data_IF_714826982690
#
_entry.id   IF_714826982690
#
_cell.length_a   1.000
_cell.length_b   1.000
_cell.length_c   1.000
_cell.angle_alpha   90.00
_cell.angle_beta   90.00
_cell.angle_gamma   90.00
#
_symmetry.space_group_name_H-M   'P 1'
#
loop_
_entity.id
_entity.type
_entity.pdbx_description
1 polymer ?
#
# COMPACT_ATOMS: atom_id res chain seq x y z
N UNK A 1 22.55 9.23 -9.98
CA UNK A 1 22.18 8.53 -11.29
C UNK A 1 20.57 7.87 -11.04
N UNK A 2 20.04 7.75 -12.38
CA UNK A 2 18.52 7.71 -12.29
C UNK A 2 18.49 6.30 -12.95
N UNK A 3 17.40 5.11 -12.56
CA UNK A 3 17.32 4.23 -12.99
C UNK A 3 16.24 4.48 -14.40
N UNK A 4 16.72 4.61 -15.26
CA UNK A 4 15.87 4.44 -16.92
C UNK A 4 15.10 2.95 -16.68
N UNK A 5 13.76 2.48 -16.91
CA UNK A 5 12.91 1.60 -16.78
C UNK A 5 12.09 1.44 -17.64
N UNK A 6 11.47 1.96 -18.08
CA UNK A 6 10.34 2.22 -19.27
C UNK A 6 10.66 1.94 -20.19
N UNK A 7 11.39 1.51 -21.16
CA UNK A 7 11.77 0.40 -21.89
C UNK A 7 11.39 -0.85 -22.14
N UNK A 8 11.48 -1.48 -20.71
CA UNK A 8 11.92 -2.87 -20.08
C UNK A 8 9.95 -3.14 -19.52
N UNK A 9 9.50 -2.30 -19.36
CA UNK A 9 8.03 -2.36 -18.60
C UNK A 9 7.05 -2.84 -19.84
N UNK A 10 6.38 -4.44 -19.12
CA UNK A 10 5.27 -5.06 -20.62
C UNK A 10 3.96 -4.05 -19.65
N UNK A 11 3.60 -4.67 -18.48
CA UNK A 11 2.49 -4.11 -17.82
C UNK A 11 2.84 -3.82 -16.43
N UNK A 12 1.71 -2.82 -16.04
CA UNK A 12 1.60 -2.67 -14.71
C UNK A 12 0.25 -2.06 -14.06
N UNK A 13 -0.07 -1.83 -13.16
CA UNK A 13 -0.88 -1.76 -11.93
C UNK A 13 -0.77 -0.64 -11.19
N UNK A 14 -1.29 0.43 -10.97
CA UNK A 14 -1.18 1.11 -10.54
C UNK A 14 -2.42 2.03 -9.50
N UNK A 15 -2.28 2.27 -7.77
CA UNK A 15 -3.73 2.47 -7.07
C UNK A 15 -2.95 3.77 -6.54
N UNK A 16 -3.76 4.99 -7.29
CA UNK A 16 -4.20 6.09 -5.93
C UNK A 16 -5.15 6.13 -5.39
N UNK A 17 -6.20 5.10 -4.64
CA UNK A 17 -7.54 5.74 -4.66
C UNK A 17 -7.12 6.06 -2.68
N UNK A 18 -6.13 6.15 -2.63
CA UNK A 18 -5.97 6.49 -1.08
C UNK A 18 -5.08 8.06 -1.04
N UNK A 19 -5.31 9.16 0.04
CA UNK A 19 -4.81 10.28 0.17
C UNK A 19 -3.01 9.54 0.51
N UNK A 20 -2.14 10.53 0.06
CA UNK A 20 -0.76 10.01 -0.03
C UNK A 20 -0.24 8.67 -0.14
N UNK A 21 -0.81 8.03 -0.80
CA UNK A 21 -0.58 6.34 -1.19
C UNK A 21 -0.56 6.47 -2.41
N UNK A 22 0.20 6.09 -3.06
CA UNK A 22 0.27 5.25 -4.99
C UNK A 22 1.04 3.77 -4.49
N UNK A 23 0.26 2.74 -4.90
CA UNK A 23 0.14 0.84 -4.25
C UNK A 23 0.19 0.13 -5.80
N UNK A 24 0.99 -0.31 -5.91
CA UNK A 24 0.60 -1.54 -7.70
C UNK A 24 1.91 -2.34 -7.76
N UNK A 25 2.66 -2.51 -9.12
CA UNK A 25 3.68 -3.82 -9.60
C UNK A 25 3.71 -3.13 -10.41
N UNK A 26 4.54 -3.68 -11.39
CA UNK A 26 4.99 -3.60 -12.42
C UNK A 26 5.86 -4.69 -12.94
N UNK A 27 5.98 -5.33 -14.12
CA UNK A 27 6.26 -6.38 -14.86
C UNK A 27 7.38 -5.88 -15.75
N UNK A 28 8.04 -6.69 -16.06
CA UNK A 28 8.94 -6.85 -17.06
C UNK A 28 9.42 -8.21 -17.57
N UNK A 29 9.98 -8.04 -18.79
CA UNK A 29 10.09 -9.68 -19.34
C UNK A 29 11.22 -10.19 -18.67
N UNK A 30 11.67 -11.73 -18.53
CA UNK A 30 10.62 -12.15 -19.45
C UNK A 30 10.09 -13.01 -17.76
N UNK A 31 8.98 -12.02 -17.55
CA UNK A 31 8.26 -12.54 -15.84
C UNK A 31 8.91 -12.25 -14.66
N UNK A 32 10.03 -10.90 -14.62
CA UNK A 32 10.32 -10.91 -13.34
C UNK A 32 9.16 -9.37 -13.36
N UNK A 33 9.30 -8.46 -11.97
CA UNK A 33 8.62 -7.35 -11.31
C UNK A 33 9.14 -7.21 -10.25
N UNK A 34 8.47 -6.19 -10.25
CA UNK A 34 8.13 -5.25 -8.69
C UNK A 34 7.33 -4.40 -8.16
N UNK A 35 6.90 -4.34 -6.83
CA UNK A 35 5.65 -3.80 -6.29
C UNK A 35 6.64 -2.98 -5.93
N UNK A 36 5.20 -1.65 -5.96
CA UNK A 36 5.39 -0.48 -5.78
C UNK A 36 4.34 0.25 -4.71
N UNK A 37 5.42 0.86 -3.77
CA UNK A 37 4.60 1.30 -2.18
C UNK A 37 5.09 2.77 -2.22
N UNK A 38 4.64 3.57 -2.70
CA UNK A 38 4.83 5.36 -3.12
C UNK A 38 4.63 6.28 -1.99
N UNK A 39 5.16 6.94 -1.14
CA UNK A 39 4.23 7.64 -0.30
C UNK A 39 3.80 9.22 -1.65
N UNK A 40 2.82 9.86 -1.35
CA UNK A 40 2.27 11.23 -2.05
C UNK A 40 1.11 11.00 -3.40
N UNK A 41 1.18 11.60 -4.28
CA UNK A 41 -0.37 11.61 -4.82
C UNK A 41 0.01 11.47 -6.36
N UNK A 42 -0.45 10.44 -6.61
CA UNK A 42 -0.61 10.93 -8.37
C UNK A 42 -1.44 12.46 -8.60
N UNK A 43 -0.67 12.89 -10.07
CA UNK A 43 -1.40 14.32 -10.14
C UNK A 43 -1.82 14.39 -11.61
N UNK A 44 -3.13 15.57 -12.10
CA UNK A 44 -3.72 15.64 -12.99
C UNK A 44 -4.60 14.23 -13.26
N UNK A 45 -4.98 13.44 -14.80
CA UNK A 45 -5.46 13.07 -15.16
C UNK A 45 -5.70 11.31 -14.35
N UNK A 46 -4.00 11.57 -13.65
CA UNK A 46 -4.28 9.87 -12.87
C UNK A 46 -4.21 9.83 -11.31
N UNK A 47 -4.87 11.03 -10.79
CA UNK A 47 -4.93 11.43 -9.10
C UNK A 47 -6.54 10.72 -8.94
N UNK A 48 -6.61 9.98 -7.92
CA UNK A 48 -7.58 9.20 -7.40
C UNK A 48 -7.91 8.37 -8.62
N UNK A 49 -6.94 8.36 -9.42
CA UNK A 49 -7.41 6.71 -9.98
C UNK A 49 -6.66 5.41 -9.84
N UNK A 50 -7.00 4.19 -10.15
CA UNK A 50 -6.54 3.19 -10.19
C UNK A 50 -6.61 2.56 -11.97
N UNK A 51 -5.15 2.80 -12.42
CA UNK A 51 -4.84 2.47 -13.75
C UNK A 51 -4.41 1.23 -13.80
N UNK A 52 -4.44 0.69 -14.74
CA UNK A 52 -4.12 -0.76 -15.40
C UNK A 52 -2.69 -0.51 -16.96
N UNK A 53 -2.56 -0.58 -17.15
CA UNK A 53 -1.72 -0.28 -18.15
C UNK A 53 -0.75 -1.48 -18.51
N UNK A 54 -0.76 -1.53 -20.37
CA UNK A 54 0.13 -2.65 -20.73
C UNK A 54 0.78 -1.84 -22.47
N UNK A 55 1.63 -2.27 -22.43
CA UNK A 55 2.66 -1.70 -23.54
C UNK A 55 2.47 -3.13 -24.61
N UNK A 56 2.42 -2.43 -25.94
CA UNK A 56 2.19 -3.24 -26.49
C UNK A 56 3.85 -3.41 -27.16
N UNK A 57 4.42 -5.15 -26.81
CA UNK A 57 5.87 -5.32 -26.79
C UNK A 57 6.47 -4.55 -27.76
N UNK A 58 7.04 -3.42 -27.90
CA UNK A 58 7.68 -1.89 -28.61
C UNK A 58 8.32 -3.11 -29.37
N UNK A 59 8.51 -2.95 -31.02
CA UNK A 59 9.10 -2.71 -32.00
C UNK A 59 10.37 -2.37 -31.81
N UNK A 60 10.37 -1.47 -30.63
CA UNK A 60 11.41 -0.88 -30.62
C UNK A 60 13.11 -1.41 -30.59
N UNK A 61 12.97 -2.31 -29.59
CA UNK A 61 13.98 -2.89 -29.19
C UNK A 61 13.92 -4.46 -30.12
N UNK A 62 14.81 -4.23 -31.50
CA UNK A 62 14.97 -5.41 -32.30
C UNK A 62 15.66 -6.34 -32.16
N UNK A 63 15.89 -6.56 -31.09
CA UNK A 63 16.59 -7.56 -30.29
C UNK A 63 15.54 -8.95 -30.03
N UNK A 64 15.95 -9.76 -30.48
CA UNK A 64 15.17 -11.13 -29.55
C UNK A 64 14.75 -11.09 -28.03
N UNK A 65 13.76 -12.07 -27.82
CA UNK A 65 13.34 -12.01 -26.23
C UNK A 65 13.63 -11.67 -25.62
N UNK A 66 14.59 -10.80 -24.43
CA UNK A 66 15.69 -10.15 -23.64
C UNK A 66 15.24 -11.86 -23.10
N UNK A 67 17.03 -12.45 -23.45
CA UNK A 67 16.95 -14.03 -22.34
C UNK A 67 17.96 -13.32 -21.30
N UNK A 68 18.37 -11.82 -21.01
CA UNK A 68 18.73 -11.37 -19.94
C UNK A 68 18.26 -10.46 -19.50
N UNK A 69 18.06 -9.96 -18.33
CA UNK A 69 17.14 -8.86 -17.62
C UNK A 69 18.29 -7.40 -17.62
N UNK A 70 18.27 -6.60 -18.13
CA UNK A 70 19.51 -5.15 -18.12
C UNK A 70 19.98 -4.97 -16.40
N UNK A 71 21.31 -4.68 -16.25
CA UNK A 71 21.81 -4.64 -14.90
C UNK A 71 20.96 -3.31 -13.92
N UNK A 72 20.37 -2.18 -15.42
CA UNK A 72 19.17 -1.70 -14.33
C UNK A 72 18.20 -1.67 -13.59
N UNK A 73 17.40 -3.24 -14.08
CA UNK A 73 16.52 -3.56 -13.64
C UNK A 73 16.82 -4.79 -12.67
N UNK A 74 18.00 -5.35 -13.13
CA UNK A 74 18.45 -6.36 -12.08
C UNK A 74 18.94 -5.81 -10.71
N UNK A 75 19.29 -4.74 -10.88
CA UNK A 75 19.33 -3.84 -9.20
C UNK A 75 18.56 -3.43 -8.72
N UNK A 76 17.45 -3.49 -9.19
CA UNK A 76 15.94 -2.89 -8.50
C UNK A 76 15.64 -4.50 -7.47
N UNK A 77 15.49 -3.46 -6.53
CA UNK A 77 14.89 -4.23 -4.89
C UNK A 77 13.36 -4.65 -5.36
N UNK A 78 12.61 -6.16 -5.29
CA UNK A 78 11.85 -6.52 -5.33
C UNK A 78 10.86 -5.71 -4.61
N UNK A 79 10.55 -4.81 -4.25
CA UNK A 79 9.45 -4.18 -3.48
C UNK A 79 9.98 -2.49 -3.48
N UNK A 80 9.87 -1.94 -4.17
CA UNK A 80 10.11 -0.24 -4.20
C UNK A 80 9.66 0.85 -3.41
N UNK A 81 9.88 0.94 -2.03
CA UNK A 81 9.47 1.96 -0.92
C UNK A 81 10.14 3.27 -1.54
N UNK A 82 9.46 4.19 -1.70
CA UNK A 82 9.66 5.63 -1.21
C UNK A 82 8.94 6.49 -1.73
N UNK A 83 8.95 8.04 -2.12
CA UNK A 83 8.22 9.60 -2.44
C UNK A 83 7.95 9.19 -3.67
N UNK A 84 6.48 9.57 -4.31
CA UNK A 84 6.38 10.12 -5.68
C UNK A 84 7.05 11.34 -6.37
N UNK A 85 7.37 11.58 -7.48
CA UNK A 85 7.81 12.49 -7.95
C UNK A 85 7.13 12.75 -9.23
N UNK A 86 7.43 13.26 -10.56
CA UNK A 86 6.90 13.56 -11.54
C UNK A 86 5.97 12.68 -11.82
N UNK A 87 4.57 12.68 -12.21
CA UNK A 87 4.27 11.77 -13.02
C UNK A 87 3.09 12.30 -13.61
N UNK A 88 2.84 11.81 -14.78
CA UNK A 88 1.79 12.59 -16.39
C UNK A 88 1.52 11.81 -17.28
N UNK A 89 0.41 12.13 -17.88
CA UNK A 89 -0.16 11.22 -19.14
C UNK A 89 -0.26 12.34 -20.15
N UNK A 90 0.96 12.47 -21.18
CA UNK A 90 0.95 13.11 -22.07
C UNK A 90 1.13 12.52 -23.55
N UNK A 91 0.66 13.49 -24.73
CA UNK A 91 0.84 12.87 -26.16
C UNK A 91 2.76 13.34 -26.25
N UNK A 92 3.04 12.42 -27.00
CA UNK A 92 4.71 13.21 -27.36
C UNK A 92 4.86 12.58 -28.75
N UNK A 93 5.63 13.15 -29.87
CA UNK A 93 5.76 13.13 -31.16
C UNK A 93 6.69 11.70 -31.67
N UNK A 94 6.61 10.39 -31.86
CA UNK A 94 6.88 9.30 -31.81
C UNK A 94 7.67 9.31 -33.33
N UNK A 95 8.95 9.23 -33.85
CA UNK A 95 9.68 9.01 -35.38
C UNK A 95 8.80 7.29 -35.53
N UNK A 96 8.62 7.55 -36.88
CA UNK A 96 8.14 6.47 -37.43
C UNK A 96 9.22 5.82 -38.08
N UNK A 97 10.13 6.12 -37.93
CA UNK A 97 11.69 5.83 -38.83
C UNK A 97 12.77 5.84 -38.06
N UNK A 98 13.62 5.30 -37.64
CA UNK A 98 15.11 4.65 -36.75
C UNK A 98 15.70 6.55 -36.88
N UNK A 99 15.80 7.15 -35.57
CA UNK A 99 16.12 8.17 -35.34
C UNK A 99 17.48 8.80 -35.82
N UNK A 100 18.50 8.15 -36.23
CA UNK A 100 19.37 8.26 -37.01
C UNK A 100 19.37 9.39 -38.01
N UNK A 101 17.95 8.47 -39.18
CA UNK A 101 17.43 9.17 -40.36
C UNK A 101 16.18 10.22 -39.87
N UNK A 102 15.82 10.38 -38.84
CA UNK A 102 14.45 10.94 -38.41
C UNK A 102 15.30 12.59 -38.04
N UNK A 103 16.60 12.27 -37.68
CA UNK A 103 17.32 14.08 -37.27
C UNK A 103 17.99 14.41 -38.57
N UNK A 104 18.33 13.89 -39.30
CA UNK A 104 18.63 14.33 -40.67
C UNK A 104 17.37 15.25 -41.38
N UNK A 105 15.91 14.98 -40.82
CA UNK A 105 14.99 15.11 -42.02
C UNK A 105 14.98 16.76 -41.41
N UNK A 106 14.54 17.39 -42.57
CA UNK A 106 13.98 18.93 -41.95
C UNK A 106 12.17 18.58 -41.39
N UNK A 107 12.16 20.01 -40.98
CA UNK A 107 10.56 19.96 -39.87
C UNK A 107 9.78 19.61 -40.51
N UNK A 108 9.74 19.76 -42.03
CA UNK A 108 8.10 19.53 -42.45
C UNK A 108 8.39 17.99 -42.48
N UNK A 109 9.33 17.25 -42.74
CA UNK A 109 9.51 16.27 -43.16
C UNK A 109 9.16 14.94 -41.44
N UNK A 110 10.46 16.12 -40.10
CA UNK A 110 9.86 15.21 -39.73
C UNK A 110 8.52 15.09 -38.89
N UNK A 111 7.47 16.15 -39.23
CA UNK A 111 6.06 16.30 -38.78
C UNK A 111 5.82 15.21 -40.03
N UNK A 112 5.85 14.61 -40.81
CA UNK A 112 5.48 13.69 -41.78
C UNK A 112 5.79 12.23 -41.19
N UNK A 113 7.09 12.16 -40.51
CA UNK A 113 7.27 10.87 -40.52
C UNK A 113 7.04 10.74 -38.84
N UNK A 114 6.33 11.55 -37.93
CA UNK A 114 5.98 11.05 -36.84
C UNK A 114 4.84 10.98 -36.73
N UNK A 115 4.40 10.08 -35.98
CA UNK A 115 3.40 9.96 -35.22
C UNK A 115 3.12 10.50 -33.44
N UNK A 116 1.85 11.25 -33.09
CA UNK A 116 1.50 11.30 -31.89
C UNK A 116 1.30 10.22 -31.28
N UNK A 117 1.36 10.04 -30.22
CA UNK A 117 1.49 8.60 -29.12
C UNK A 117 0.94 8.96 -27.52
N UNK A 118 0.33 8.65 -27.18
CA UNK A 118 0.20 8.94 -25.25
C UNK A 118 1.52 8.20 -24.61
N UNK A 119 2.35 8.47 -23.68
CA UNK A 119 3.61 9.19 -22.87
C UNK A 119 2.85 8.62 -21.61
N UNK A 120 2.98 7.87 -20.86
CA UNK A 120 3.03 7.30 -19.64
C UNK A 120 4.28 7.77 -18.85
N UNK A 121 4.64 8.58 -18.16
CA UNK A 121 5.78 9.25 -17.35
C UNK A 121 5.89 8.95 -16.01
N UNK A 122 6.48 7.89 -15.74
CA UNK A 122 6.25 8.24 -14.28
C UNK A 122 7.88 7.87 -13.60
N UNK A 123 8.34 9.05 -12.76
CA UNK A 123 8.93 9.05 -11.35
C UNK A 123 8.88 8.70 -9.94
N UNK A 124 9.81 8.56 -9.24
CA UNK A 124 9.82 8.15 -8.13
C UNK A 124 11.36 8.41 -7.36
N UNK A 125 11.46 8.37 -6.18
CA UNK A 125 12.44 8.23 -5.60
C UNK A 125 12.86 7.15 -4.20
N UNK A 126 13.07 6.44 -4.62
CA UNK A 126 12.83 4.79 -3.77
C UNK A 126 14.38 4.30 -3.06
N UNK A 127 14.63 3.31 -1.86
CA UNK A 127 16.10 3.10 -1.72
C UNK A 127 17.24 2.32 -3.10
N UNK A 128 16.50 2.20 -4.39
CA UNK A 128 17.55 2.66 -5.49
C UNK A 128 18.32 3.47 -6.00
N UNK A 129 17.30 4.87 -5.55
CA UNK A 129 17.72 6.29 -5.98
C UNK A 129 16.37 6.47 -6.87
N UNK A 130 17.06 7.28 -7.62
CA UNK A 130 15.74 7.86 -8.83
C UNK A 130 15.44 6.87 -9.88
N UNK A 131 14.38 6.45 -9.71
CA UNK A 131 13.50 5.28 -11.27
C UNK A 131 12.67 6.33 -12.01
N UNK A 132 12.83 6.22 -13.01
CA UNK A 132 12.31 6.85 -14.24
C UNK A 132 11.89 5.82 -15.22
N UNK A 133 10.40 5.81 -15.71
CA UNK A 133 9.67 4.94 -16.66
C UNK A 133 8.84 6.03 -17.59
N UNK A 134 9.59 5.82 -18.59
CA UNK A 134 8.95 6.58 -19.96
C UNK A 134 8.56 5.65 -20.69
N UNK A 135 6.90 5.47 -20.36
CA UNK A 135 6.61 4.65 -21.09
C UNK A 135 5.49 5.04 -22.34
N UNK A 136 6.10 4.52 -23.75
CA UNK A 136 5.49 5.10 -25.33
C UNK A 136 4.38 4.29 -25.74
N UNK A 137 3.34 4.54 -26.05
CA UNK A 137 1.78 4.13 -26.75
C UNK A 137 1.73 3.18 -25.75
N UNK A 138 1.17 3.36 -23.99
CA UNK A 138 0.18 2.72 -23.19
C UNK A 138 -1.15 1.99 -23.59
N UNK A 139 -1.39 1.04 -23.56
CA UNK A 139 -3.00 1.09 -24.06
C UNK A 139 -3.07 0.85 -22.31
N UNK A 140 -4.10 2.10 -21.68
CA UNK A 140 -4.43 2.60 -20.17
C UNK A 140 -6.02 1.80 -20.36
N UNK A 141 -6.08 1.06 -19.27
CA UNK A 141 -7.31 0.93 -18.68
C UNK A 141 -7.42 1.62 -17.13
N UNK A 142 -8.78 2.57 -17.03
CA UNK A 142 -9.08 3.25 -16.01
C UNK A 142 -9.94 2.22 -15.03
N UNK A 143 -9.90 1.67 -13.80
CA UNK A 143 -10.43 0.68 -13.19
C UNK A 143 -11.18 1.63 -12.41
N UNK A 144 -12.36 1.32 -11.99
CA UNK A 144 -13.42 1.32 -10.74
C UNK A 144 -12.80 0.71 -9.42
N UNK A 145 -13.70 1.02 -8.11
CA UNK A 145 -13.23 0.35 -7.23
C UNK A 145 -13.66 -1.34 -7.10
N UNK A 146 -15.17 -1.70 -7.71
CA UNK A 146 -15.24 -3.19 -8.04
C UNK A 146 -14.49 -3.27 -8.83
N UNK A 147 -13.94 -3.25 -10.25
CA UNK A 147 -13.02 -3.75 -10.81
C UNK A 147 -11.65 -3.95 -9.84
N UNK A 148 -11.23 -3.17 -9.32
CA UNK A 148 -9.99 -3.58 -8.55
C UNK A 148 -9.94 -4.73 -7.23
N UNK A 149 -11.29 -5.02 -7.03
CA UNK A 149 -11.21 -5.76 -6.13
C UNK A 149 -10.90 -7.34 -6.76
N UNK A 150 -11.36 -8.00 -7.87
CA UNK A 150 -11.04 -8.83 -8.89
C UNK A 150 -9.38 -9.06 -9.24
N UNK A 151 -8.70 -8.17 -8.94
CA UNK A 151 -7.12 -7.98 -9.60
C UNK A 151 -6.07 -8.43 -8.44
N UNK A 152 -6.23 -9.39 -8.01
CA UNK A 152 -4.85 -10.14 -7.58
C UNK A 152 -3.38 -9.62 -7.92
N UNK A 153 -2.56 -9.40 -6.71
CA UNK A 153 -1.01 -9.09 -7.66
C UNK A 153 -0.31 -10.13 -8.30
N UNK A 154 -0.04 -10.23 -9.18
CA UNK A 154 0.96 -11.36 -9.71
C UNK A 154 2.24 -11.32 -8.59
N UNK A 155 2.63 -12.88 -8.17
CA UNK A 155 3.66 -12.93 -7.52
C UNK A 155 4.68 -13.04 -8.90
N UNK A 156 5.92 -12.27 -8.78
CA UNK A 156 7.35 -12.02 -9.59
C UNK A 156 8.17 -12.85 -9.02
N UNK A 157 8.80 -13.88 -9.79
CA UNK A 157 9.92 -14.55 -9.82
C UNK A 157 11.16 -12.77 -8.92
N UNK A 158 11.42 -12.97 -7.74
CA UNK A 158 12.70 -12.33 -7.43
C UNK A 158 13.83 -12.00 -8.27
N UNK A 159 14.27 -10.53 -8.74
CA UNK A 159 15.31 -10.13 -9.33
C UNK A 159 16.57 -10.26 -8.65
N UNK A 160 16.97 -10.64 -7.56
CA UNK A 160 18.45 -11.19 -7.00
C UNK A 160 18.89 -12.77 -7.15
N UNK A 161 17.70 -13.88 -8.09
CA UNK A 161 18.30 -15.02 -7.74
C UNK A 161 19.49 -15.20 -8.21
N UNK A 162 20.49 -14.78 -9.11
CA UNK A 162 21.35 -14.64 -9.98
C UNK A 162 22.85 -14.60 -8.78
N UNK A 163 22.86 -13.93 -7.92
CA UNK A 163 24.05 -13.48 -7.35
C UNK A 163 24.46 -14.47 -6.27
N UNK A 164 23.46 -15.05 -5.83
CA UNK A 164 23.94 -16.06 -4.22
C UNK A 164 24.12 -17.70 -4.47
N UNK A 165 24.35 -17.88 -5.52
CA UNK A 165 24.28 -19.29 -5.87
C UNK A 165 25.97 -19.93 -6.00
N UNK A 166 27.13 -18.42 -5.59
CA UNK A 166 28.17 -18.71 -5.68
C UNK A 166 28.53 -18.98 -3.80
N UNK A 167 27.72 -18.36 -3.17
CA UNK A 167 27.93 -18.36 -1.36
C UNK A 167 27.51 -19.73 -0.73
N UNK A 168 26.54 -20.00 -1.56
CA UNK A 168 25.58 -21.41 -1.31
C UNK A 168 26.33 -23.02 -1.25
N UNK A 169 26.99 -22.26 -2.50
CA UNK A 169 28.32 -23.95 -3.02
C UNK A 169 29.43 -23.98 -2.16
N UNK A 170 29.33 -23.14 -0.96
CA UNK A 170 30.67 -23.23 0.05
C UNK A 170 29.67 -23.97 1.45
N UNK A 171 28.59 -23.93 1.00
CA UNK A 171 27.82 -24.42 2.59
C UNK A 171 27.47 -25.79 2.65
N UNK A 172 27.57 -26.17 0.89
CA UNK A 172 26.77 -27.75 0.91
C UNK A 172 27.95 -28.14 0.81
N UNK A 173 29.26 -27.69 0.69
CA UNK A 173 30.49 -29.35 0.69
C UNK A 173 30.67 -29.69 2.12
N UNK A 174 30.16 -29.02 2.91
CA UNK A 174 30.40 -29.33 4.41
C UNK A 174 29.48 -30.36 5.11
N UNK A 175 28.32 -30.88 4.79
CA UNK A 175 26.97 -31.77 4.73
C UNK A 175 26.66 -32.95 4.32
N UNK A 176 27.86 -33.13 3.58
CA UNK A 176 27.86 -34.59 3.11
C UNK A 176 27.92 -35.59 4.21
N UNK A 177 27.17 -36.23 4.81
CA UNK A 177 26.70 -37.17 5.35
C UNK A 177 25.28 -37.92 5.60
N UNK A 178 24.51 -38.57 5.11
CA UNK A 178 23.41 -39.60 5.28
C UNK A 178 22.25 -38.82 5.87
N UNK A 179 21.51 -38.92 4.90
CA UNK A 179 19.83 -39.99 4.40
C UNK A 179 19.93 -40.02 3.41
N UNK A 180 19.40 -41.29 3.10
CA UNK A 180 18.20 -41.72 1.78
C UNK A 180 17.41 -41.64 2.52
N UNK A 181 16.40 -41.29 2.23
CA UNK A 181 14.79 -41.69 1.79
C UNK A 181 13.95 -40.93 1.11
N UNK A 182 13.63 -41.37 -0.29
CA UNK A 182 12.52 -40.59 -0.89
C UNK A 182 11.32 -41.39 -0.35
N UNK A 183 10.24 -40.20 -0.03
CA UNK A 183 8.62 -41.15 -0.52
C UNK A 183 7.55 -40.32 0.84
N UNK A 184 7.61 -38.74 0.28
CA UNK A 184 6.91 -38.05 1.11
C UNK A 184 6.67 -36.29 0.71
N UNK A 185 6.48 -36.42 -0.55
CA UNK A 185 5.86 -35.05 -1.17
C UNK A 185 4.81 -35.25 -2.56
N UNK A 186 4.13 -35.43 -2.05
CA UNK A 186 2.84 -36.37 -2.71
C UNK A 186 1.63 -35.92 -2.83
N UNK A 187 1.25 -35.42 -1.39
CA UNK A 187 -0.27 -34.91 -0.67
C UNK A 187 -0.61 -33.72 -0.10
N UNK A 188 0.28 -33.07 -0.77
CA UNK A 188 -0.21 -31.77 -0.29
C UNK A 188 -0.80 -30.19 -1.42
N UNK A 189 -1.32 -30.88 -2.42
CA UNK A 189 -1.93 -30.04 -3.26
C UNK A 189 -3.24 -30.02 -3.24
N UNK A 190 -3.52 -29.60 -2.34
CA UNK A 190 -5.36 -29.14 -1.77
C UNK A 190 -5.56 -27.86 -1.93
N UNK A 191 -6.49 -27.73 -3.00
CA UNK A 191 -7.43 -26.76 -3.39
C UNK A 191 -7.79 -25.91 -2.00
N UNK A 192 -7.46 -24.68 -2.07
CA UNK A 192 -7.91 -23.84 -0.99
C UNK A 192 -8.71 -22.46 -2.21
N UNK A 193 -9.84 -23.00 -2.02
CA UNK A 193 -10.79 -21.53 -2.25
C UNK A 193 -11.21 -21.10 -1.08
N UNK A 194 -10.66 -20.26 -1.06
CA UNK A 194 -11.16 -18.78 0.03
C UNK A 194 -11.88 -17.69 -0.46
N UNK A 195 -13.08 -17.79 -0.30
CA UNK A 195 -14.01 -16.73 -0.40
C UNK A 195 -14.51 -16.22 0.80
N UNK A 196 -14.00 -15.24 1.50
CA UNK A 196 -14.79 -14.68 2.56
C UNK A 196 -14.65 -13.10 2.39
N UNK A 197 -15.47 -12.79 2.02
CA UNK A 197 -16.49 -11.29 2.10
C UNK A 197 -16.59 -10.90 3.76
N UNK A 198 -16.58 -9.84 4.51
CA UNK A 198 -16.64 -9.69 5.96
C UNK A 198 -17.52 -8.15 5.24
N UNK A 199 -18.87 -8.13 5.03
CA UNK A 199 -19.58 -7.34 5.30
C UNK A 199 -19.91 -6.40 7.19
N UNK A 200 -18.71 -5.42 7.45
CA UNK A 200 -18.70 -4.90 9.13
C UNK A 200 -19.28 -3.52 8.64
N UNK A 201 -20.61 -3.04 7.88
CA UNK A 201 -21.11 -1.35 8.42
C UNK A 201 -22.39 -1.75 10.39
N UNK A 202 -21.80 -1.67 10.93
CA UNK A 202 -21.91 -1.14 11.72
C UNK A 202 -22.24 0.35 12.03
N UNK A 203 -23.01 1.11 12.11
CA UNK A 203 -23.56 1.68 13.19
C UNK A 203 -25.14 2.89 12.60
N UNK A 204 -26.02 2.23 13.28
CA UNK A 204 -26.98 2.73 13.34
C UNK A 204 -28.03 3.98 13.10
N UNK A 205 -28.91 4.04 12.85
CA UNK A 205 -29.89 5.21 13.19
C UNK A 205 -31.98 4.10 12.97
N UNK A 206 -31.66 4.00 14.30
CA UNK A 206 -32.99 3.49 14.92
C UNK A 206 -33.99 4.15 14.76
N UNK A 207 -35.05 4.01 13.62
CA UNK A 207 -37.19 4.55 13.94
C UNK A 207 -37.63 4.01 12.98
N UNK A 208 -38.17 2.86 13.37
CA UNK A 208 -40.03 3.05 12.80
C UNK A 208 -40.32 1.16 12.92
N UNK A 209 -41.43 0.74 13.99
CA UNK A 209 -41.89 -0.45 13.78
C UNK A 209 -42.70 -0.67 12.38
N UNK A 210 -42.30 -1.98 11.99
CA UNK A 210 -43.00 -2.85 11.27
C UNK A 210 -42.91 -3.83 11.33
N UNK A 211 -44.05 -4.44 11.78
CA UNK A 211 -44.24 -6.06 12.20
C UNK A 211 -45.13 -6.54 10.62
N UNK A 212 -43.84 -6.83 9.81
CA UNK A 212 -43.92 -7.74 8.81
C UNK A 212 -43.51 -9.20 8.81
N UNK A 213 -44.09 -10.10 9.44
CA UNK A 213 -43.88 -11.69 9.28
C UNK A 213 -44.25 -12.24 8.21
N UNK A 214 -43.24 -11.55 7.01
CA UNK A 214 -42.58 -12.84 5.88
C UNK A 214 -41.50 -13.58 6.24
N UNK A 215 -42.15 -15.09 6.65
CA UNK A 215 -41.41 -15.93 5.69
C UNK A 215 -41.06 -15.86 4.24
N UNK A 216 -40.09 -15.54 3.94
CA UNK A 216 -39.60 -15.49 2.58
C UNK A 216 -38.28 -16.19 2.37
N UNK A 217 -37.62 -16.94 1.23
CA UNK A 217 -37.38 -18.06 1.20
C UNK A 217 -36.14 -17.06 0.55
N UNK A 218 -34.81 -17.67 1.18
CA UNK A 218 -33.69 -17.35 1.27
C UNK A 218 -33.47 -16.69 -0.60
N UNK A 219 -32.40 -15.47 -0.24
CA UNK A 219 -32.14 -14.24 -1.06
C UNK A 219 -30.75 -14.68 -1.25
N UNK A 220 -30.48 -16.19 -2.26
CA UNK A 220 -29.59 -16.62 -2.82
C UNK A 220 -29.98 -16.57 -4.18
N UNK A 221 -29.94 -15.19 -4.62
CA UNK A 221 -30.57 -15.32 -6.31
C UNK A 221 -29.71 -15.95 -7.38
N UNK A 222 -28.29 -16.44 -7.36
CA UNK A 222 -27.44 -16.82 -7.95
C UNK A 222 -27.32 -18.39 -7.34
N UNK A 223 -27.45 -18.92 -6.32
CA UNK A 223 -27.79 -20.62 -5.86
C UNK A 223 -26.05 -20.79 -5.67
N UNK A 224 -25.33 -19.71 -4.91
CA UNK A 224 -23.30 -19.67 -5.14
C UNK A 224 -23.13 -20.82 -3.65
N UNK A 225 -24.37 -20.82 -2.90
CA UNK A 225 -24.26 -20.99 -1.27
C UNK A 225 -24.90 -22.55 -1.26
N UNK A 226 -24.62 -23.08 -0.51
CA UNK A 226 -25.24 -24.94 -0.27
C UNK A 226 -26.43 -23.85 0.71
N UNK A 227 -27.92 -24.39 0.07
CA UNK A 227 -29.32 -23.97 1.41
C UNK A 227 -28.81 -24.30 2.42
N UNK A 228 -27.82 -24.63 3.03
CA UNK A 228 -27.67 -24.74 4.80
C UNK A 228 -25.98 -24.01 5.00
N UNK A 229 -25.50 -23.52 4.32
CA UNK A 229 -24.47 -22.88 4.89
C UNK A 229 -24.47 -22.21 5.80
N UNK A 230 -25.31 -21.30 5.81
CA UNK A 230 -25.49 -20.16 7.02
C UNK A 230 -25.78 -21.18 8.49
N UNK A 231 -26.54 -22.72 8.19
CA UNK A 231 -26.58 -23.28 9.26
C UNK A 231 -25.06 -23.84 9.70
N UNK A 232 -24.14 -23.99 8.49
CA UNK A 232 -23.06 -25.08 8.67
C UNK A 232 -22.05 -23.56 9.12
N UNK A 233 -22.24 -22.28 8.78
CA UNK A 233 -21.35 -21.43 9.27
C UNK A 233 -21.52 -21.35 11.05
N UNK A 234 -22.94 -21.06 11.00
CA UNK A 234 -23.69 -20.66 12.59
C UNK A 234 -22.47 -22.61 13.50
N UNK A 235 -23.12 -23.29 13.04
CA UNK A 235 -22.08 -24.33 13.57
C UNK A 235 -21.15 -24.66 13.68
N UNK A 236 -20.30 -24.50 13.02
CA UNK A 236 -18.88 -24.14 13.23
C UNK A 236 -18.40 -23.20 13.92
N UNK A 237 -19.26 -22.00 13.89
CA UNK A 237 -19.12 -20.84 14.55
C UNK A 237 -19.71 -20.70 16.45
N UNK A 238 -20.49 -21.53 16.20
CA UNK A 238 -20.59 -22.38 17.91
C UNK A 238 -19.33 -22.63 18.76
N UNK A 239 -19.04 -22.55 19.32
CA UNK A 239 -17.59 -22.81 20.14
C UNK A 239 -18.40 -24.13 20.87
N UNK A 240 -17.78 -25.24 20.45
CA UNK A 240 -18.01 -26.71 21.12
C UNK A 240 -18.00 -26.38 22.89
N UNK A 241 -19.41 -26.55 22.75
CA UNK A 241 -20.27 -26.14 24.50
C UNK A 241 -21.23 -24.94 24.63
N UNK A 242 -21.46 -23.98 23.83
CA UNK A 242 -21.85 -22.99 24.24
C UNK A 242 -23.09 -22.16 22.95
N UNK A 243 -24.33 -21.63 23.33
CA UNK A 243 -25.30 -20.86 23.00
C UNK A 243 -24.26 -19.21 22.37
N UNK A 244 -24.94 -18.72 21.41
CA UNK A 244 -23.84 -17.40 21.20
C UNK A 244 -24.51 -16.35 21.91
N UNK A 245 -25.45 -15.70 22.84
CA UNK A 245 -25.26 -14.70 23.05
C UNK A 245 -24.58 -14.83 24.30
N UNK A 246 -23.56 -15.00 24.43
CA UNK A 246 -22.61 -15.00 25.56
C UNK A 246 -21.14 -15.00 25.14
N UNK A 247 -20.88 -13.71 24.72
CA UNK A 247 -19.70 -12.70 23.78
C UNK A 247 -19.06 -12.25 25.30
N UNK A 248 -19.92 -12.12 26.37
CA UNK A 248 -19.43 -12.26 27.95
C UNK A 248 -19.29 -13.54 28.48
N UNK A 249 -18.30 -13.86 28.88
CA UNK A 249 -17.99 -15.20 29.30
C UNK A 249 -19.19 -15.18 30.70
N UNK A 250 -19.89 -16.40 30.91
CA UNK A 250 -20.93 -16.33 31.88
C UNK A 250 -21.01 -16.26 33.12
N UNK A 251 -19.41 -15.50 33.48
CA UNK A 251 -19.30 -15.17 34.78
C UNK A 251 -18.71 -13.61 34.82
N UNK A 252 -19.13 -12.96 33.90
CA UNK A 252 -18.55 -11.28 33.46
C UNK A 252 -17.07 -11.49 33.93
N UNK A 253 -16.28 -12.24 33.16
CA UNK A 253 -15.03 -12.05 33.72
C UNK A 253 -14.21 -11.29 32.28
N UNK A 254 -13.38 -10.21 32.48
CA UNK A 254 -12.75 -9.92 31.45
C UNK A 254 -11.78 -11.07 30.34
N UNK A 255 -12.01 -11.21 29.26
CA UNK A 255 -11.63 -12.58 28.38
C UNK A 255 -9.88 -12.10 28.38
N UNK A 256 -9.36 -13.51 29.10
CA UNK A 256 -8.10 -13.26 29.03
C UNK A 256 -7.64 -13.58 27.52
N UNK A 257 -6.63 -12.72 27.15
CA UNK A 257 -5.96 -12.99 26.03
C UNK A 257 -5.55 -14.45 25.54
N UNK A 258 -5.78 -15.19 24.36
CA UNK A 258 -5.35 -16.95 24.16
C UNK A 258 -3.86 -16.04 24.16
N UNK A 259 -3.19 -17.65 24.54
CA UNK A 259 -1.38 -17.32 24.13
C UNK A 259 -1.49 -17.84 22.67
N UNK A 260 -0.07 -16.83 21.70
CA UNK A 260 -0.26 -18.09 20.75
C UNK A 260 -0.11 -19.03 20.54
N UNK A 261 0.70 -19.77 21.36
CA UNK A 261 0.81 -21.68 21.42
C UNK A 261 -0.63 -21.92 21.25
N UNK A 262 -1.32 -21.76 21.55
CA UNK A 262 -2.88 -22.43 21.11
C UNK A 262 -3.75 -21.90 19.90
N UNK A 263 -3.23 -21.02 19.56
CA UNK A 263 -3.50 -20.69 18.07
C UNK A 263 -3.37 -20.83 16.84
N UNK A 264 -1.91 -21.34 17.05
CA UNK A 264 -0.76 -21.39 15.91
C UNK A 264 0.07 -22.24 16.43
N UNK A 265 0.18 -24.16 16.76
CA UNK A 265 0.84 -24.96 17.17
C UNK A 265 1.90 -25.04 16.72
N UNK A 266 3.21 -24.69 16.97
CA UNK A 266 4.66 -25.03 16.14
C UNK A 266 5.09 -23.93 15.88
N UNK A 267 4.53 -22.49 15.84
CA UNK A 267 5.09 -21.56 15.73
C UNK A 267 6.62 -21.34 16.46
N UNK A 268 7.59 -21.12 15.37
CA UNK A 268 9.01 -20.82 15.91
C UNK A 268 8.84 -19.96 17.15
N UNK A 269 9.57 -20.03 17.98
CA UNK A 269 9.79 -19.36 19.30
C UNK A 269 10.27 -17.82 18.53
N UNK A 270 11.11 -17.34 17.80
CA UNK A 270 11.60 -16.26 17.24
C UNK A 270 10.55 -15.30 16.48
N UNK A 271 9.69 -16.25 15.88
CA UNK A 271 8.34 -15.39 15.42
C UNK A 271 7.02 -14.95 16.28
N UNK A 272 6.96 -15.86 17.45
CA UNK A 272 6.13 -15.56 18.27
C UNK A 272 6.73 -14.33 19.42
N UNK A 273 7.77 -14.57 19.38
CA UNK A 273 8.15 -13.68 20.51
C UNK A 273 8.12 -12.08 19.22
N UNK A 274 8.34 -12.23 18.25
CA UNK A 274 7.45 -10.88 17.60
C UNK A 274 6.45 -10.37 17.38
N UNK A 275 5.62 -11.13 17.28
CA UNK A 275 3.84 -11.43 17.45
C UNK A 275 3.36 -10.18 18.74
N UNK A 276 4.07 -11.21 19.81
CA UNK A 276 3.83 -10.81 21.48
C UNK A 276 4.34 -9.50 21.37
N UNK A 277 5.60 -8.95 20.45
CA UNK A 277 5.90 -7.95 20.70
C UNK A 277 5.28 -6.77 19.94
N UNK A 278 4.47 -7.13 18.66
CA UNK A 278 3.29 -6.32 17.90
C UNK A 278 2.31 -5.93 18.81
N UNK A 279 1.94 -7.40 19.49
CA UNK A 279 0.41 -7.26 20.05
C UNK A 279 0.98 -6.19 21.36
N UNK A 280 2.18 -6.25 22.07
CA UNK A 280 2.28 -5.25 22.91
C UNK A 280 2.28 -3.46 22.59
N UNK A 281 2.99 -3.71 21.26
CA UNK A 281 2.98 -2.29 20.74
C UNK A 281 1.57 -1.63 20.04
N UNK A 282 0.70 -2.36 19.92
CA UNK A 282 -0.52 -2.68 19.12
C UNK A 282 -1.33 -2.15 20.47
N UNK A 283 -1.75 -2.76 21.45
CA UNK A 283 -2.31 -2.64 22.61
C UNK A 283 -2.13 -1.47 23.26
N UNK A 284 -0.92 -0.57 23.11
CA UNK A 284 -0.79 0.80 23.41
C UNK A 284 -0.65 0.70 25.11
N UNK A 285 -0.09 -0.60 25.67
CA UNK A 285 -0.30 -0.67 27.45
C UNK A 285 1.23 -0.39 28.17
N UNK A 286 2.26 -0.27 27.27
CA UNK A 286 3.59 0.52 27.51
C UNK A 286 3.60 1.89 26.89
N UNK A 287 2.91 2.22 26.12
CA UNK A 287 3.32 3.55 25.25
C UNK A 287 3.55 4.93 27.14
N UNK A 288 4.51 5.19 26.34
CA UNK A 288 4.98 6.53 27.13
C UNK A 288 5.25 7.47 26.31
N UNK A 289 5.15 8.96 27.17
CA UNK A 289 5.17 10.28 26.28
C UNK A 289 6.02 10.44 25.31
N UNK A 290 6.21 10.90 24.05
CA UNK A 290 7.40 10.91 22.97
C UNK A 290 8.47 11.69 23.72
N UNK A 291 8.16 12.53 24.63
CA UNK A 291 9.14 13.58 25.22
C UNK A 291 9.84 12.84 26.24
N UNK A 292 9.99 11.87 26.72
CA UNK A 292 9.89 10.69 28.08
C UNK A 292 11.03 9.96 27.46
N UNK A 293 11.23 9.83 26.25
CA UNK A 293 11.73 8.71 25.74
C UNK A 293 13.14 9.15 24.83
N UNK A 294 13.55 10.82 24.82
CA UNK A 294 14.62 11.43 23.94
C UNK A 294 15.91 11.10 25.79
N UNK A 295 16.67 10.38 24.71
CA UNK A 295 17.88 10.35 25.62
C UNK A 295 18.71 11.59 26.61
N UNK A 296 18.79 12.39 25.45
CA UNK A 296 19.32 13.64 25.68
C UNK A 296 18.19 14.87 25.68
N UNK A 297 18.20 14.87 26.92
CA UNK A 297 16.95 15.98 27.42
C UNK A 297 17.30 17.37 26.54
N UNK A 298 16.44 17.54 25.26
CA UNK A 298 16.25 18.48 24.48
C UNK A 298 15.86 19.90 25.10
N UNK A 299 17.01 20.90 24.85
CA UNK A 299 17.11 22.14 25.64
C UNK A 299 16.17 23.10 24.51
N UNK A 300 14.64 23.02 24.61
CA UNK A 300 14.07 23.69 23.34
C UNK A 300 13.75 25.42 24.27
N UNK A 301 13.63 26.42 23.71
CA UNK A 301 13.22 27.40 24.14
C UNK A 301 11.48 27.37 24.24
N UNK A 302 10.71 27.77 25.04
CA UNK A 302 9.22 27.83 25.05
C UNK A 302 8.65 27.91 23.78
N UNK A 303 7.58 27.63 23.34
CA UNK A 303 7.28 28.26 21.79
C UNK A 303 6.87 29.92 21.40
N UNK A 304 6.18 30.47 22.64
CA UNK A 304 5.99 31.60 22.47
C UNK A 304 7.39 32.66 22.90
N UNK A 305 8.66 32.44 23.06
CA UNK A 305 10.12 32.89 22.66
C UNK A 305 10.74 32.82 21.46
N UNK A 306 9.99 31.58 20.25
CA UNK A 306 10.31 31.57 19.14
C UNK A 306 9.68 32.29 18.05
N UNK A 307 10.14 33.77 17.52
CA UNK A 307 9.37 34.52 16.72
C UNK A 307 9.23 34.70 15.37
N UNK A 308 10.57 33.76 14.97
CA UNK A 308 10.78 33.80 13.40
C UNK A 308 10.66 31.88 12.76
N UNK A 309 10.40 32.05 11.75
CA UNK A 309 10.17 30.72 11.05
C UNK A 309 11.67 30.49 11.02
N UNK A 310 12.57 31.07 10.58
CA UNK A 310 14.19 30.43 10.67
C UNK A 310 14.93 29.77 11.56
N UNK A 311 14.68 30.41 12.98
CA UNK A 311 14.44 29.88 14.31
C UNK A 311 13.87 28.81 14.39
N UNK A 312 12.61 28.91 14.02
CA UNK A 312 11.56 27.44 14.35
C UNK A 312 12.08 26.58 13.55
N UNK A 313 12.18 26.90 12.31
CA UNK A 313 12.43 25.63 11.19
C UNK A 313 13.87 24.47 11.58
N UNK A 314 15.32 25.11 12.30
CA UNK A 314 15.97 24.78 12.79
C UNK A 314 15.99 23.92 14.44
N UNK A 315 14.96 24.32 14.83
CA UNK A 315 14.37 23.38 16.03
C UNK A 315 13.74 22.70 16.00
N UNK A 316 12.59 22.77 14.83
CA UNK A 316 11.92 21.23 14.18
C UNK A 316 12.77 20.51 13.61
N UNK A 317 14.16 20.86 12.68
CA UNK A 317 14.65 19.87 12.24
C UNK A 317 15.55 19.21 13.47
N UNK A 318 15.67 19.96 14.72
CA UNK A 318 16.46 18.89 15.53
C UNK A 318 15.35 18.01 16.04
N UNK A 319 14.09 18.49 16.71
CA UNK A 319 12.98 17.12 17.19
C UNK A 319 12.88 16.26 16.42
N UNK A 320 12.55 16.91 15.27
CA UNK A 320 12.36 15.47 14.14
C UNK A 320 13.55 14.63 14.26
N UNK A 321 14.97 15.23 13.74
CA UNK A 321 15.90 14.30 14.39
C UNK A 321 16.04 13.18 15.39
N UNK A 322 15.46 13.16 16.27
CA UNK A 322 15.21 12.82 18.06
C UNK A 322 14.19 11.74 17.92
N UNK A 323 12.80 12.12 16.60
CA UNK A 323 11.59 11.60 16.72
C UNK A 323 11.80 10.29 15.16
N UNK A 324 12.90 10.75 14.56
CA UNK A 324 13.32 9.31 13.84
C UNK A 324 14.42 8.32 14.11
N UNK A 325 14.64 8.71 15.31
CA UNK A 325 15.71 7.85 16.12
C UNK A 325 14.12 6.74 17.19
N UNK A 326 13.50 7.42 17.31
CA UNK A 326 12.26 6.41 18.04
C UNK A 326 11.25 5.71 16.64
N UNK A 327 11.79 6.15 15.49
CA UNK A 327 10.83 5.41 14.26
C UNK A 327 9.46 6.43 14.12
N UNK A 328 9.85 7.46 14.91
CA UNK A 328 7.91 8.45 14.91
C UNK A 328 8.28 9.53 13.65
N UNK A 329 7.77 9.43 12.82
CA UNK A 329 7.52 10.59 11.64
C UNK A 329 6.40 11.43 11.84
N UNK A 330 6.76 12.80 11.27
CA UNK A 330 5.62 13.75 11.14
C UNK A 330 5.67 14.24 9.97
N UNK A 331 4.43 14.45 9.61
CA UNK A 331 4.23 14.69 8.05
C UNK A 331 3.76 16.12 8.34
N UNK A 332 3.90 17.46 7.69
CA UNK A 332 3.93 18.49 7.81
C UNK A 332 3.18 19.40 6.34
N UNK A 333 2.31 19.35 6.39
CA UNK A 333 0.96 20.01 5.27
C UNK A 333 1.35 21.32 4.81
N UNK A 334 1.19 21.59 4.07
CA UNK A 334 1.61 23.23 3.20
C UNK A 334 0.80 24.44 3.76
N UNK A 335 -0.04 24.33 4.39
CA UNK A 335 -0.44 25.01 5.31
C UNK A 335 -0.21 25.78 6.80
N UNK A 336 0.83 24.54 7.17
CA UNK A 336 1.61 25.05 8.32
C UNK A 336 3.19 25.40 8.22
N UNK A 337 3.36 26.91 9.00
CA UNK A 337 4.59 27.08 8.67
C UNK A 337 5.87 27.08 9.80
N UNK A 338 7.07 26.98 9.58
CA UNK A 338 7.94 26.25 10.71
C UNK A 338 7.39 26.56 12.01
N UNK A 339 7.01 27.57 12.24
CA UNK A 339 6.78 28.17 13.45
C UNK A 339 5.48 27.50 14.05
N UNK A 340 4.76 27.27 13.36
CA UNK A 340 3.37 26.63 13.60
C UNK A 340 3.73 25.01 13.96
N UNK A 341 4.14 24.55 12.85
CA UNK A 341 5.13 23.12 13.40
C UNK A 341 5.31 22.83 14.39
N UNK A 342 6.35 23.81 14.90
CA UNK A 342 7.50 23.74 16.02
C UNK A 342 6.13 24.08 17.17
N UNK A 343 5.04 25.43 17.66
CA UNK A 343 4.28 25.28 18.22
C UNK A 343 3.70 23.76 18.42
N UNK A 344 2.60 23.22 17.79
CA UNK A 344 2.13 22.02 17.54
C UNK A 344 3.05 21.38 18.00
N UNK A 345 3.92 21.09 17.56
CA UNK A 345 5.16 19.50 18.30
C UNK A 345 5.18 20.00 19.74
N UNK A 346 5.40 21.30 20.43
CA UNK A 346 5.70 20.83 21.77
C UNK A 346 4.50 21.60 22.49
N UNK A 347 3.21 21.91 21.97
CA UNK A 347 2.23 22.05 23.13
C UNK A 347 1.30 20.19 22.71
N UNK A 348 1.23 20.14 21.48
CA UNK A 348 0.42 18.68 21.10
C UNK A 348 1.21 17.22 21.44
N UNK A 349 2.18 17.09 20.17
CA UNK A 349 2.79 16.10 20.07
C UNK A 349 3.79 15.69 20.49
N UNK A 350 4.61 16.40 21.49
CA UNK A 350 5.59 15.99 22.58
C UNK A 350 5.16 15.53 23.87
N UNK A 351 3.99 16.08 24.33
CA UNK A 351 3.14 15.43 25.44
C UNK A 351 2.49 14.83 25.26
N UNK A 352 1.56 14.71 24.07
CA UNK A 352 0.23 13.59 24.39
C UNK A 352 0.51 12.86 23.50
N UNK A 353 1.78 12.73 22.41
CA UNK A 353 1.87 11.79 21.64
C UNK A 353 2.44 10.24 22.65
N UNK A 354 1.79 9.14 22.05
CA UNK A 354 2.44 8.45 22.90
C UNK A 354 2.95 7.32 21.93
N UNK A 355 4.09 6.39 22.24
CA UNK A 355 5.03 5.56 21.42
C UNK A 355 5.56 4.90 22.42
N UNK A 356 5.45 3.69 21.90
CA UNK A 356 6.30 2.58 22.44
C UNK A 356 7.70 2.19 22.34
N UNK A 357 8.31 2.22 23.85
CA UNK A 357 9.68 2.61 23.83
C UNK A 357 10.83 1.32 22.48
N UNK A 358 9.99 0.12 22.23
CA UNK A 358 10.49 -0.85 21.44
C UNK A 358 10.15 -0.83 19.75
N UNK A 359 9.38 0.49 19.80
CA UNK A 359 8.75 0.67 17.94
C UNK A 359 10.20 0.64 17.18
N UNK A 360 11.45 1.06 17.93
CA UNK A 360 12.37 1.39 16.65
C UNK A 360 12.79 -0.36 16.18
N UNK A 361 12.53 -1.25 17.18
CA UNK A 361 13.44 -2.45 17.04
C UNK A 361 11.76 -3.11 16.01
N UNK A 362 10.99 -2.74 16.30
CA UNK A 362 10.24 -3.46 15.28
C UNK A 362 10.02 -3.16 13.91
N UNK A 363 10.65 -2.15 13.56
CA UNK A 363 10.60 -1.49 12.39
C UNK A 363 9.60 -0.61 11.71
N UNK A 364 8.56 -0.88 12.63
CA UNK A 364 7.44 0.16 11.96
C UNK A 364 7.98 1.67 11.83
N UNK A 365 7.29 2.44 11.60
CA UNK A 365 7.15 3.99 11.62
C UNK A 365 5.71 4.28 12.26
N UNK A 366 5.64 5.15 13.19
CA UNK A 366 4.28 5.72 13.53
C UNK A 366 4.39 7.17 12.98
N UNK A 367 3.13 7.20 12.04
CA UNK A 367 2.94 8.97 11.45
C UNK A 367 2.37 9.67 12.09
N UNK A 368 2.65 11.10 12.65
CA UNK A 368 1.92 11.92 12.95
C UNK A 368 1.75 12.98 11.70
N UNK A 369 0.51 13.55 11.75
CA UNK A 369 0.48 14.59 10.66
C UNK A 369 0.11 15.94 11.08
N UNK A 370 0.30 17.18 10.35
CA UNK A 370 -0.26 18.34 10.97
C UNK A 370 -1.50 18.37 9.89
N UNK A 371 -1.53 18.08 9.00
CA UNK A 371 -3.52 18.32 8.48
C UNK A 371 -4.28 17.64 9.53
N UNK A 372 -4.05 16.77 10.12
CA UNK A 372 -4.88 16.42 11.86
C UNK A 372 -5.32 17.63 12.52
N UNK A 373 -4.60 18.64 12.57
CA UNK A 373 -4.48 20.09 13.37
C UNK A 373 -4.76 21.14 12.63
N UNK A 374 -5.02 21.06 11.11
CA UNK A 374 -5.23 22.47 9.96
C UNK A 374 -6.78 22.35 9.80
N UNK A 375 -6.93 23.32 10.41
CA UNK A 375 -8.43 23.91 9.68
C UNK A 375 -8.71 23.97 8.49
N UNK A 376 -7.99 24.56 7.48
CA UNK A 376 -7.80 24.75 6.07
C UNK A 376 -7.55 23.11 5.74
N UNK A 377 -6.86 22.23 5.86
CA UNK A 377 -6.97 21.00 5.40
C UNK A 377 -8.43 19.90 5.59
N UNK A 378 -8.95 20.24 7.03
CA UNK A 378 -10.25 20.04 7.35
C UNK A 378 -10.98 20.50 6.82
N UNK A 379 -11.37 22.08 6.28
CA UNK A 379 -12.42 22.51 5.72
C UNK A 379 -11.89 21.97 4.12
N UNK A 380 -11.37 21.25 3.60
CA UNK A 380 -10.70 21.12 2.03
C UNK A 380 -11.27 19.51 2.02
N UNK A 381 -10.80 18.94 3.04
CA UNK A 381 -12.15 17.40 3.41
C UNK A 381 -12.97 17.32 3.36
N UNK A 382 -13.97 18.36 3.98
CA UNK A 382 -15.66 18.32 4.63
C UNK A 382 -15.82 18.67 3.18
N UNK A 383 -15.43 19.68 2.35
CA UNK A 383 -15.89 20.36 0.73
C UNK A 383 -15.76 18.98 0.05
N UNK A 384 -14.89 18.47 -0.09
CA UNK A 384 -14.64 16.91 -1.05
C UNK A 384 -15.83 15.82 -0.63
N UNK A 385 -15.54 15.66 0.74
CA UNK A 385 -16.65 14.85 1.26
C UNK A 385 -18.17 15.07 1.00
N UNK A 386 -18.67 15.93 1.18
CA UNK A 386 -20.10 16.72 0.87
C UNK A 386 -20.08 17.11 -1.08
N UNK A 387 -18.83 17.00 -1.48
CA UNK A 387 -18.82 16.54 -3.24
C UNK A 387 -19.37 15.52 -3.02
N UNK A 388 -18.98 14.81 -2.59
CA UNK A 388 -18.62 13.04 -3.22
C UNK A 388 -20.01 12.48 -2.37
N UNK A 389 -20.73 12.92 -1.85
CA UNK A 389 -21.77 12.74 -1.09
C UNK A 389 -23.28 12.50 -2.29
N UNK A 390 -23.03 14.16 -2.66
CA UNK A 390 -24.28 15.01 -3.71
C UNK A 390 -24.44 13.36 -5.28
N UNK A 391 -22.72 13.20 -5.32
CA UNK A 391 -22.99 12.42 -6.13
C UNK A 391 -23.40 11.15 -6.20
N UNK A 392 -22.93 10.46 -5.12
CA UNK A 392 -23.76 9.01 -4.68
C UNK A 392 -25.52 9.45 -4.77
N UNK A 393 -26.28 10.36 -4.30
CA UNK A 393 -27.39 10.45 -4.24
C UNK A 393 -28.00 10.47 -5.56
N UNK A 394 -27.30 11.36 -6.35
CA UNK A 394 -27.69 11.42 -8.20
C UNK A 394 -27.64 10.16 -8.96
N UNK A 395 -26.79 9.26 -8.49
CA UNK A 395 -27.06 8.10 -9.25
C UNK A 395 -27.83 7.01 -8.57
N UNK A 396 -28.03 7.13 -7.50
CA UNK A 396 -29.37 6.40 -7.11
C UNK A 396 -31.03 6.78 -7.49
N UNK A 397 -31.48 7.83 -7.98
CA UNK A 397 -32.24 8.07 -8.43
C UNK A 397 -32.43 7.88 -9.94
N UNK A 398 -31.70 7.65 -10.80
CA UNK A 398 -31.69 7.37 -11.99
C UNK A 398 -31.41 5.86 -12.32
N UNK A 399 -31.27 5.34 -11.69
CA UNK A 399 -31.43 3.64 -11.61
C UNK A 399 -33.26 3.23 -11.10
N UNK A 400 -34.12 4.13 -10.65
CA UNK A 400 -35.27 3.66 -10.44
C UNK A 400 -36.33 3.97 -11.60
N UNK A 401 -35.78 4.48 -12.79
CA UNK A 401 -36.91 5.33 -13.90
C UNK A 401 -37.02 4.16 -15.03
N UNK A 402 -36.16 3.16 -15.14
CA UNK A 402 -35.96 2.30 -16.37
C UNK A 402 -36.66 1.14 -15.78
N UNK A 403 -37.87 0.56 -14.84
CA UNK A 403 -38.54 -0.62 -14.48
C UNK A 403 -40.02 -0.19 -15.12
N UNK A 404 -40.28 -0.07 -16.40
CA UNK A 404 -41.81 0.16 -16.55
C UNK A 404 -41.99 -0.93 -17.50
#
# INVERSE_FOLDING_TARGET
MAHQIGDYILRGELRNTRANGVYGWLEFAPDVGVHVELTGNLRGQLSRKHIKFSTPRSKQTGKDPFETLPEEVERLADRQIGVIGDVNLSRVRVPTIPLTEFTQLDRDQQDRFSEEKDCLYLEWYSQNGRVVAEIIDPDIEFLDERQAKETEPPEFESTNSSLDSGIAETYLEMEGRAIADADLAAELAGDFDDDLDSELDADEAFDSDDDGSGDDESDDPYGLFAPDLDRSVADALKPPGGTPENLLDEDGGPVTPRSWDEVIPGLDPEIKAMYEQWDEIFEGKKDEPVSYLFETPLRLPPPDRVTSDEEAQSLVVAILAQLALLSVAVDVCEHYTPQQTYHLLMTEILPTAKVHPNLAASRMVQHYSTSDHCDACEAAFDAQYNADQLNDDDEDENDSEDIV
#
